data_IF_292532273936
#
_entry.id   IF_292532273936
#
_cell.length_a   1.000
_cell.length_b   1.000
_cell.length_c   1.000
_cell.angle_alpha   90.00
_cell.angle_beta   90.00
_cell.angle_gamma   90.00
#
_symmetry.space_group_name_H-M   'P 1'
#
loop_
_entity.id
_entity.type
_entity.pdbx_description
1 polymer ?
#
# COMPACT_ATOMS: atom_id res chain seq x y z
N UNK A 1 9.00 35.93 30.32
CA UNK A 1 7.76 35.79 30.96
C UNK A 1 9.11 34.87 32.20
N UNK A 2 7.91 34.80 33.35
CA UNK A 2 8.66 34.08 34.26
C UNK A 2 8.40 32.78 34.53
N UNK A 3 8.82 31.85 34.48
CA UNK A 3 8.86 30.77 34.49
C UNK A 3 7.55 30.45 35.96
N UNK A 4 6.16 30.68 35.45
CA UNK A 4 5.47 29.74 37.11
C UNK A 4 5.12 29.10 37.81
N UNK A 5 6.41 28.05 37.47
CA UNK A 5 6.57 26.72 38.43
C UNK A 5 8.30 27.70 39.16
N UNK A 6 8.19 28.98 39.46
CA UNK A 6 8.90 29.61 40.59
C UNK A 6 8.59 30.92 41.12
N UNK A 7 7.33 31.24 40.93
CA UNK A 7 6.69 32.36 41.31
C UNK A 7 5.05 31.99 41.52
N UNK A 8 4.86 31.10 41.15
CA UNK A 8 3.32 30.67 40.91
C UNK A 8 2.87 29.31 42.47
N UNK A 9 2.89 29.53 43.53
CA UNK A 9 2.88 28.89 44.70
C UNK A 9 1.32 27.24 44.06
N UNK A 10 0.64 28.02 43.83
CA UNK A 10 -0.59 26.65 43.68
C UNK A 10 0.22 26.21 42.27
N UNK A 11 0.57 26.24 42.00
CA UNK A 11 0.99 26.02 40.14
C UNK A 11 2.24 25.25 40.79
N UNK A 12 3.32 25.71 41.51
CA UNK A 12 4.32 24.62 42.39
C UNK A 12 3.35 23.36 42.97
N UNK A 13 3.15 23.76 43.93
CA UNK A 13 1.86 22.98 44.65
C UNK A 13 1.17 21.78 43.61
N UNK A 14 0.39 22.23 42.64
CA UNK A 14 0.19 21.31 42.09
C UNK A 14 1.09 20.44 41.20
N UNK A 15 2.38 21.06 40.88
CA UNK A 15 3.45 19.44 40.06
C UNK A 15 3.95 18.61 41.47
N UNK A 16 4.03 19.23 42.43
CA UNK A 16 4.56 18.70 43.46
C UNK A 16 3.23 17.62 43.62
N UNK A 17 2.25 17.43 43.80
CA UNK A 17 1.09 16.51 44.10
C UNK A 17 0.83 15.94 42.31
N UNK A 18 1.63 16.63 41.35
CA UNK A 18 1.11 15.59 40.39
C UNK A 18 1.85 14.50 39.68
N UNK A 19 3.39 14.75 40.87
CA UNK A 19 4.57 13.72 40.57
C UNK A 19 4.49 12.98 41.79
N UNK A 20 3.31 13.00 42.62
CA UNK A 20 3.37 12.27 43.61
C UNK A 20 1.96 11.38 43.15
N UNK A 21 0.85 11.60 42.52
CA UNK A 21 0.04 10.76 42.18
C UNK A 21 0.93 10.09 40.54
N UNK A 22 1.59 10.42 40.73
CA UNK A 22 2.60 9.63 39.60
C UNK A 22 3.29 8.28 40.46
N UNK A 23 2.67 8.27 41.61
CA UNK A 23 3.96 7.27 42.38
C UNK A 23 5.32 7.29 42.15
N UNK A 24 6.07 8.21 41.94
CA UNK A 24 7.45 8.38 42.65
C UNK A 24 7.77 8.76 43.63
N UNK A 25 9.17 7.84 43.84
CA UNK A 25 9.39 8.19 45.04
C UNK A 25 10.25 10.04 45.13
N UNK A 26 10.26 10.15 46.76
CA UNK A 26 10.08 11.49 46.98
C UNK A 26 11.58 11.99 46.39
N UNK A 27 12.64 10.66 46.45
CA UNK A 27 14.23 11.24 46.07
C UNK A 27 14.29 11.45 44.02
N UNK A 28 13.29 10.61 43.48
CA UNK A 28 12.92 10.69 42.04
C UNK A 28 12.35 11.88 41.69
N UNK A 29 11.15 12.09 42.69
CA UNK A 29 10.48 13.98 42.78
C UNK A 29 11.34 15.12 42.45
N UNK A 30 12.17 14.80 43.65
CA UNK A 30 12.96 16.13 43.74
C UNK A 30 14.01 15.89 42.53
N UNK A 31 15.00 15.38 42.48
CA UNK A 31 15.61 15.08 40.81
C UNK A 31 15.04 15.33 39.80
N UNK A 32 14.20 14.93 39.81
CA UNK A 32 13.48 15.47 38.54
C UNK A 32 12.74 16.81 38.63
N UNK A 33 12.01 17.31 39.23
CA UNK A 33 11.65 18.61 39.37
C UNK A 33 12.92 19.56 39.48
N UNK A 34 13.70 19.15 40.56
CA UNK A 34 14.86 20.68 39.88
C UNK A 34 15.76 20.27 39.05
N UNK A 35 15.91 19.33 37.88
CA UNK A 35 16.19 19.38 36.65
C UNK A 35 14.95 19.77 35.99
N UNK A 36 13.89 19.99 36.11
CA UNK A 36 13.15 20.55 35.12
C UNK A 36 13.12 22.13 35.53
N UNK A 37 12.68 22.44 36.73
CA UNK A 37 12.61 24.25 36.97
C UNK A 37 13.66 24.63 37.11
N UNK A 38 14.76 23.58 37.24
CA UNK A 38 16.46 24.26 37.38
C UNK A 38 16.75 24.76 38.85
N UNK A 39 18.42 24.96 38.77
CA UNK A 39 18.43 26.32 40.55
C UNK A 39 18.33 25.48 42.03
N UNK A 40 17.96 24.18 41.81
CA UNK A 40 17.52 23.65 43.27
C UNK A 40 16.57 24.04 43.86
N UNK A 41 15.29 24.33 43.31
CA UNK A 41 14.20 25.24 43.98
C UNK A 41 13.66 24.93 45.29
N UNK A 42 13.39 23.82 45.04
CA UNK A 42 12.80 22.65 46.53
C UNK A 42 13.89 22.38 46.80
N UNK A 43 14.08 22.15 48.23
CA UNK A 43 15.14 21.43 48.91
C UNK A 43 14.38 20.15 48.75
N UNK A 44 15.05 18.88 49.14
CA UNK A 44 14.77 17.31 49.90
C UNK A 44 14.05 17.50 51.12
N UNK A 45 14.02 18.02 51.98
CA UNK A 45 13.41 18.46 53.36
C UNK A 45 11.83 19.13 52.99
N UNK A 46 11.70 19.96 52.29
CA UNK A 46 10.60 20.67 51.55
C UNK A 46 9.40 20.05 50.63
N UNK A 47 10.18 18.67 49.92
CA UNK A 47 9.29 17.46 49.06
C UNK A 47 9.14 16.96 50.11
N UNK A 48 9.61 16.37 50.76
CA UNK A 48 8.92 15.26 51.62
C UNK A 48 8.31 15.67 52.50
N UNK A 49 8.10 16.97 53.04
CA UNK A 49 7.28 17.74 53.69
C UNK A 49 5.58 17.71 53.04
N UNK A 50 5.76 17.97 51.83
CA UNK A 50 4.46 17.85 51.06
C UNK A 50 4.15 16.78 50.51
N UNK A 51 5.07 15.83 49.77
CA UNK A 51 4.50 14.24 50.12
C UNK A 51 3.69 13.84 51.24
N UNK A 52 4.37 13.93 52.96
CA UNK A 52 3.76 13.15 53.82
C UNK A 52 2.69 14.18 54.03
N UNK A 53 2.13 15.48 53.44
CA UNK A 53 0.94 16.13 53.62
C UNK A 53 0.36 15.44 52.81
N UNK A 54 0.54 15.08 51.68
CA UNK A 54 -0.43 14.44 50.13
C UNK A 54 -1.00 12.75 50.55
N UNK A 55 -0.24 12.35 51.41
CA UNK A 55 -0.15 11.05 51.97
C UNK A 55 -1.40 11.13 53.28
N UNK A 56 -1.58 12.41 53.54
CA UNK A 56 -3.18 12.29 54.90
C UNK A 56 -4.02 13.26 54.34
N UNK A 57 -3.54 13.28 52.79
CA UNK A 57 -5.24 14.35 51.79
C UNK A 57 -4.90 15.91 52.39
N UNK A 58 -3.87 16.16 52.32
CA UNK A 58 -3.81 17.65 52.84
C UNK A 58 -2.73 18.35 51.87
N UNK A 59 -3.18 19.32 50.99
CA UNK A 59 -2.72 20.33 50.51
C UNK A 59 -2.68 21.68 50.33
N UNK A 60 -2.79 22.37 51.79
CA UNK A 60 -2.57 23.73 52.20
C UNK A 60 -1.43 23.37 53.62
N UNK A 61 -0.91 23.96 53.68
CA UNK A 61 -0.64 24.62 55.69
C UNK A 61 -1.45 25.04 56.54
N UNK A 62 -2.49 25.87 55.68
CA UNK A 62 -3.58 26.51 57.25
C UNK A 62 -5.00 25.62 57.46
N UNK A 63 -5.24 25.02 56.73
CA UNK A 63 -6.33 23.82 56.97
C UNK A 63 -6.40 22.50 56.59
N UNK A 64 -6.01 21.99 58.56
CA UNK A 64 -5.78 20.68 58.89
C UNK A 64 -7.41 20.35 59.11
N UNK A 65 -8.25 20.61 58.88
CA UNK A 65 -9.42 20.06 59.40
C UNK A 65 -10.03 19.63 58.48
N UNK A 66 -9.80 19.65 56.88
CA UNK A 66 -10.39 18.49 56.15
C UNK A 66 -9.36 18.03 54.92
N UNK A 67 -9.99 17.02 54.54
CA UNK A 67 -8.65 15.83 53.79
C UNK A 67 -9.51 15.77 52.54
N UNK A 68 -8.81 15.83 51.47
CA UNK A 68 -9.07 15.80 50.17
C UNK A 68 -9.25 14.39 49.69
N UNK A 69 -10.31 13.44 49.45
CA UNK A 69 -10.00 12.30 49.21
C UNK A 69 -10.00 11.69 47.59
N UNK A 70 -9.82 13.37 46.84
CA UNK A 70 -9.64 12.89 45.13
C UNK A 70 -8.74 13.74 45.14
N UNK A 71 -7.66 13.91 45.07
CA UNK A 71 -6.40 14.62 44.36
C UNK A 71 -6.46 14.52 43.16
N UNK A 72 -6.81 13.59 42.17
CA UNK A 72 -6.86 13.51 40.64
C UNK A 72 -7.83 15.06 40.39
N UNK A 73 -9.09 14.59 40.40
CA UNK A 73 -9.73 15.58 40.30
C UNK A 73 -9.95 16.45 40.69
N UNK A 74 -9.63 17.05 41.78
CA UNK A 74 -8.65 18.47 41.72
C UNK A 74 -7.44 18.85 41.40
N UNK A 75 -6.85 18.17 40.42
CA UNK A 75 -5.70 18.48 39.49
C UNK A 75 -6.68 18.88 38.22
N UNK A 76 -7.56 18.04 37.93
CA UNK A 76 -8.30 18.01 36.65
C UNK A 76 -9.31 18.81 36.10
N UNK A 77 -9.97 19.41 37.66
CA UNK A 77 -10.84 20.08 37.17
C UNK A 77 -10.66 21.51 37.13
N UNK A 78 -9.62 21.83 38.15
CA UNK A 78 -8.81 23.46 38.08
C UNK A 78 -7.94 23.50 36.99
N UNK A 79 -8.47 24.35 36.17
CA UNK A 79 -7.52 24.70 34.67
C UNK A 79 -6.39 25.42 34.97
N UNK A 80 -6.31 25.67 36.02
CA UNK A 80 -4.99 26.59 36.53
C UNK A 80 -3.57 25.65 36.98
N UNK A 81 -4.56 24.24 37.69
CA UNK A 81 -4.01 23.44 38.21
C UNK A 81 -3.15 22.32 37.36
N UNK A 82 -4.21 21.68 36.41
CA UNK A 82 -3.94 20.99 35.15
C UNK A 82 -3.10 21.82 34.03
N UNK A 83 -2.92 23.09 33.71
CA UNK A 83 -2.01 23.96 32.85
C UNK A 83 -0.84 23.73 33.61
N UNK A 84 -0.49 24.07 34.94
CA UNK A 84 0.37 23.97 35.83
C UNK A 84 1.36 22.90 35.32
N UNK A 85 0.55 21.63 35.67
CA UNK A 85 1.07 20.45 34.91
C UNK A 85 1.37 20.33 33.78
N UNK A 86 1.02 20.52 32.72
CA UNK A 86 1.07 20.28 31.69
C UNK A 86 2.22 21.16 31.37
N UNK A 87 2.36 22.69 31.81
CA UNK A 87 3.50 22.89 31.61
C UNK A 87 4.89 22.35 32.35
N UNK A 88 4.89 21.93 33.13
CA UNK A 88 5.67 20.93 33.95
C UNK A 88 6.72 20.18 33.12
N UNK A 89 5.69 18.51 32.24
CA UNK A 89 5.49 18.24 31.00
C UNK A 89 6.54 19.02 29.62
N UNK A 90 5.87 20.01 29.84
CA UNK A 90 6.36 20.63 28.36
C UNK A 90 8.07 21.27 28.68
N UNK A 91 8.35 21.06 30.32
CA UNK A 91 9.91 22.07 30.00
C UNK A 91 10.45 20.45 30.10
N UNK A 92 9.93 19.33 30.76
CA UNK A 92 10.23 18.42 31.17
C UNK A 92 10.98 17.91 29.45
N UNK A 93 9.98 17.88 28.10
CA UNK A 93 10.53 17.71 26.95
C UNK A 93 11.40 18.54 26.32
N UNK A 94 11.22 19.64 26.37
CA UNK A 94 12.48 20.58 25.85
C UNK A 94 13.48 20.68 26.79
N UNK A 95 14.07 20.41 28.21
CA UNK A 95 14.58 20.55 28.84
C UNK A 95 15.53 19.41 29.02
N UNK A 96 15.35 17.83 28.88
CA UNK A 96 15.55 17.02 28.99
C UNK A 96 16.26 16.04 28.17
N UNK A 97 15.80 16.70 26.72
CA UNK A 97 16.15 16.01 25.62
C UNK A 97 16.99 17.04 24.51
N UNK A 98 17.97 16.24 24.10
CA UNK A 98 18.82 16.98 22.96
C UNK A 98 18.22 17.51 22.52
N UNK A 99 17.18 17.38 21.51
CA UNK A 99 16.06 17.60 20.35
C UNK A 99 14.36 17.44 20.78
N UNK A 100 14.06 18.25 19.98
CA UNK A 100 12.20 18.10 20.02
C UNK A 100 12.31 17.40 19.09
N UNK A 101 10.91 16.44 19.45
CA UNK A 101 10.12 16.02 18.12
C UNK A 101 9.07 15.96 18.59
N UNK A 102 7.99 15.92 17.61
CA UNK A 102 6.75 15.69 17.27
C UNK A 102 5.79 14.80 18.03
N UNK A 103 6.68 13.55 18.36
CA UNK A 103 6.44 12.20 18.99
C UNK A 103 6.16 12.99 20.31
N UNK A 104 7.37 13.36 20.70
CA UNK A 104 7.11 13.89 21.98
C UNK A 104 6.09 14.54 23.14
N UNK A 105 5.36 15.04 22.10
CA UNK A 105 4.17 15.77 22.86
C UNK A 105 2.94 14.82 22.66
N UNK A 106 2.59 14.06 22.14
CA UNK A 106 1.83 12.56 22.28
C UNK A 106 2.41 11.87 23.27
N UNK A 107 3.73 11.83 23.27
CA UNK A 107 4.15 10.87 24.70
C UNK A 107 4.26 11.44 25.92
N UNK A 108 4.12 12.73 26.30
CA UNK A 108 3.64 13.83 27.06
C UNK A 108 2.47 14.04 27.58
N UNK A 109 1.28 13.80 26.72
CA UNK A 109 0.03 13.63 26.92
C UNK A 109 -0.06 12.04 27.56
N UNK A 110 -0.07 11.00 27.38
CA UNK A 110 0.44 9.50 27.67
C UNK A 110 0.61 9.11 28.69
N UNK A 111 1.34 10.01 29.30
CA UNK A 111 2.17 10.20 30.46
C UNK A 111 1.24 10.61 31.44
N UNK A 112 0.60 11.88 31.41
CA UNK A 112 -0.11 12.79 31.73
C UNK A 112 -1.65 12.04 31.69
N UNK A 113 -2.21 11.91 30.96
CA UNK A 113 -3.80 11.03 30.87
C UNK A 113 -3.41 9.65 31.69
N UNK A 114 -2.57 9.30 32.09
CA UNK A 114 -2.21 7.93 33.17
C UNK A 114 -3.25 8.40 34.33
N UNK A 115 -2.80 9.63 35.25
CA UNK A 115 -2.36 10.22 36.68
C UNK A 115 -4.14 11.24 36.20
N UNK A 116 -3.87 11.87 35.29
CA UNK A 116 -5.10 12.82 35.14
C UNK A 116 -5.92 13.33 34.15
N UNK A 117 -7.41 13.38 34.17
CA UNK A 117 -8.41 13.14 33.53
C UNK A 117 -8.00 14.74 32.36
N UNK A 118 -7.61 14.45 30.95
CA UNK A 118 -7.17 15.16 30.41
C UNK A 118 -7.90 14.96 29.01
N UNK A 119 -8.32 16.66 28.09
CA UNK A 119 -8.65 16.19 26.45
C UNK A 119 -7.79 16.34 26.24
N UNK A 120 -7.24 15.87 25.05
CA UNK A 120 -6.03 15.97 24.02
C UNK A 120 -6.20 17.03 23.43
N UNK A 121 -6.99 17.46 23.20
CA UNK A 121 -7.07 18.68 22.64
C UNK A 121 -6.69 19.75 23.57
N UNK A 122 -7.02 19.88 24.96
CA UNK A 122 -6.55 21.28 25.61
C UNK A 122 -5.13 20.93 25.99
N UNK A 123 -4.65 19.97 26.30
CA UNK A 123 -3.62 18.94 26.30
C UNK A 123 -2.53 20.32 25.00
N UNK A 124 -2.43 19.70 23.93
CA UNK A 124 -2.09 19.94 22.42
C UNK A 124 -2.04 21.51 22.90
N UNK A 125 -3.27 22.13 22.56
CA UNK A 125 -3.39 23.55 22.32
C UNK A 125 -2.46 24.04 23.84
N UNK A 126 -1.94 23.26 24.84
CA UNK A 126 -1.38 24.25 26.09
C UNK A 126 -0.23 23.97 25.90
N UNK A 127 -0.03 23.03 25.41
CA UNK A 127 2.02 22.58 25.07
C UNK A 127 2.47 23.04 23.90
N UNK A 128 1.62 23.89 22.49
CA UNK A 128 2.45 24.61 22.24
C UNK A 128 2.04 25.61 21.96
N UNK A 129 1.24 26.32 22.93
CA UNK A 129 1.45 27.46 22.99
C UNK A 129 2.49 28.21 24.23
N UNK A 130 2.87 26.87 24.87
CA UNK A 130 4.11 26.81 25.85
C UNK A 130 5.62 26.76 24.86
N UNK A 131 5.30 26.07 23.86
CA UNK A 131 6.34 26.12 22.74
C UNK A 131 6.66 27.99 22.11
N UNK A 132 5.13 28.51 21.90
CA UNK A 132 5.68 29.40 21.17
C UNK A 132 5.78 30.54 22.46
N UNK A 133 6.15 30.26 23.44
CA UNK A 133 6.55 31.26 24.88
C UNK A 133 5.57 31.95 25.51
N UNK A 134 4.26 31.35 25.57
CA UNK A 134 3.33 31.88 26.01
C UNK A 134 3.02 31.66 27.36
N UNK A 135 3.96 31.81 28.62
CA UNK A 135 4.28 30.90 29.92
C UNK A 135 2.91 31.29 31.00
N UNK A 136 1.99 32.36 30.41
CA UNK A 136 0.59 32.66 31.31
C UNK A 136 -0.37 30.81 31.39
N UNK A 137 -0.83 30.72 32.53
CA UNK A 137 -1.35 29.48 32.80
C UNK A 137 -3.06 29.96 33.07
N UNK A 138 -3.49 31.32 33.14
CA UNK A 138 -4.50 32.20 33.81
C UNK A 138 -5.20 32.56 32.01
N UNK A 139 -5.62 31.59 31.16
CA UNK A 139 -6.43 32.04 29.65
C UNK A 139 -7.38 31.48 29.53
N UNK A 140 -8.24 32.25 28.92
CA UNK A 140 -9.40 31.69 28.01
C UNK A 140 -9.48 30.97 27.25
N UNK A 141 -9.48 29.02 27.47
CA UNK A 141 -9.58 28.31 26.75
C UNK A 141 -10.94 28.58 25.56
N UNK A 142 -10.47 28.52 24.83
CA UNK A 142 -12.04 28.78 23.48
C UNK A 142 -11.57 27.24 22.69
N UNK A 143 -12.29 26.09 22.48
CA UNK A 143 -12.42 24.64 21.98
C UNK A 143 -12.80 25.37 20.55
N UNK A 144 -13.27 26.26 19.83
CA UNK A 144 -13.77 26.59 18.56
C UNK A 144 -12.45 27.25 17.76
N UNK A 145 -11.38 27.43 18.60
CA UNK A 145 -9.72 27.82 18.10
C UNK A 145 -8.74 26.10 17.63
N UNK A 146 -9.84 25.07 18.15
CA UNK A 146 -8.68 24.02 17.84
C UNK A 146 -9.66 23.42 16.77
N UNK A 147 -8.24 23.18 15.56
CA UNK A 147 -8.69 22.82 14.54
C UNK A 147 -8.59 21.50 14.51
N UNK A 148 -9.42 20.31 13.98
CA UNK A 148 -9.48 19.49 13.87
C UNK A 148 -8.83 18.81 12.52
N UNK A 149 -8.88 17.88 12.68
CA UNK A 149 -7.96 17.01 11.08
C UNK A 149 -9.43 17.73 10.05
N UNK A 150 -10.62 17.49 10.29
CA UNK A 150 -11.82 17.51 9.51
C UNK A 150 -11.32 19.02 8.56
N UNK A 151 -11.02 20.35 9.31
CA UNK A 151 -11.24 21.43 9.23
C UNK A 151 -9.68 21.41 8.15
N UNK A 152 -9.18 20.16 8.09
CA UNK A 152 -8.11 20.43 7.13
C UNK A 152 -8.53 20.92 5.62
N UNK A 153 -8.03 21.79 4.08
CA UNK A 153 -8.91 21.88 3.07
C UNK A 153 -8.71 20.41 2.72
N UNK A 154 -9.63 20.30 1.43
CA UNK A 154 -9.33 19.15 0.84
C UNK A 154 -8.28 18.69 0.11
N UNK A 155 -7.43 19.38 -0.30
CA UNK A 155 -6.13 19.29 -1.19
C UNK A 155 -5.23 18.64 -0.25
N UNK A 156 -5.00 19.07 1.41
CA UNK A 156 -4.06 18.74 1.90
C UNK A 156 -4.49 17.48 2.20
N UNK A 157 -5.44 16.99 2.76
CA UNK A 157 -5.91 15.69 2.67
C UNK A 157 -5.98 14.58 2.10
N UNK A 158 -5.93 14.81 0.79
CA UNK A 158 -5.38 14.14 -0.57
C UNK A 158 -4.25 14.04 -0.65
N UNK A 159 -3.32 14.92 -0.96
CA UNK A 159 -1.82 15.09 -0.62
C UNK A 159 -1.39 13.71 0.54
N UNK A 160 -2.07 13.91 1.62
CA UNK A 160 -2.00 12.94 3.15
C UNK A 160 -2.18 11.67 2.63
N UNK A 161 -3.21 11.21 2.07
CA UNK A 161 -4.04 10.13 1.25
C UNK A 161 -3.23 9.51 0.14
N UNK A 162 -2.73 10.27 -0.31
CA UNK A 162 -1.57 9.56 -1.42
C UNK A 162 -0.55 9.45 -1.29
N UNK A 163 0.49 9.44 0.24
CA UNK A 163 1.49 9.23 0.70
C UNK A 163 1.07 8.48 1.82
N UNK A 164 0.21 7.65 1.89
CA UNK A 164 -0.48 6.44 2.61
C UNK A 164 0.00 4.97 1.67
N UNK A 165 0.34 4.05 2.50
CA UNK A 165 0.40 2.76 2.11
C UNK A 165 -1.06 2.08 2.20
N UNK A 166 -0.84 0.83 1.60
CA UNK A 166 -2.34 0.43 1.06
C UNK A 166 -3.27 -0.19 2.65
N UNK A 167 -2.54 -0.77 3.76
CA UNK A 167 -3.03 -0.94 4.97
C UNK A 167 -4.05 0.54 5.42
N UNK A 168 -3.23 1.52 5.69
CA UNK A 168 -3.33 2.74 6.18
C UNK A 168 -4.27 3.20 5.38
N UNK A 169 -4.51 3.53 4.19
CA UNK A 169 -5.50 3.71 3.24
C UNK A 169 -6.71 2.67 3.44
N UNK A 170 -6.34 1.56 4.07
CA UNK A 170 -7.68 0.67 4.20
C UNK A 170 -8.68 1.30 5.65
N UNK A 171 -7.91 1.31 6.65
CA UNK A 171 -8.00 2.28 8.11
C UNK A 171 -8.48 3.44 7.76
N UNK A 172 -7.86 4.31 7.25
CA UNK A 172 -8.47 5.54 6.86
C UNK A 172 -10.11 5.74 6.17
N UNK A 173 -10.02 4.37 5.71
CA UNK A 173 -11.45 4.81 4.47
C UNK A 173 -12.54 4.18 5.36
N UNK A 174 -12.65 4.15 6.65
CA UNK A 174 -12.82 3.20 7.53
C UNK A 174 -13.59 3.84 8.45
N UNK A 175 -12.75 5.49 8.46
CA UNK A 175 -12.65 6.08 10.00
C UNK A 175 -14.19 7.47 9.73
N UNK A 176 -14.16 7.84 8.18
CA UNK A 176 -15.82 8.62 8.06
C UNK A 176 -15.83 8.60 6.62
N UNK A 177 -17.27 8.80 6.36
CA UNK A 177 -17.80 9.30 4.62
C UNK A 177 -16.82 9.95 3.98
N UNK A 178 -16.97 11.14 4.55
CA UNK A 178 -15.57 11.94 3.96
C UNK A 178 -14.24 11.64 3.37
N UNK A 179 -13.77 10.26 4.14
CA UNK A 179 -12.63 10.21 4.42
C UNK A 179 -12.58 8.56 3.25
N UNK A 180 -13.38 8.41 3.57
CA UNK A 180 -13.44 6.99 2.46
C UNK A 180 -14.14 7.44 0.75
N UNK A 181 -14.22 8.65 0.36
CA UNK A 181 -14.53 9.54 -0.70
C UNK A 181 -13.37 9.98 -1.07
N UNK A 182 -12.52 10.44 -0.40
CA UNK A 182 -11.27 10.90 -0.78
C UNK A 182 -10.23 9.64 -1.01
N UNK A 183 -10.39 8.58 -0.02
CA UNK A 183 -9.91 7.65 -0.65
C UNK A 183 -9.98 7.09 -1.75
N UNK A 184 -11.29 6.16 -1.99
CA UNK A 184 -11.43 6.39 -3.32
C UNK A 184 -11.65 7.10 -4.35
N UNK A 185 -11.12 8.25 -4.66
CA UNK A 185 -10.91 9.22 -5.65
C UNK A 185 -9.21 9.14 -5.77
N UNK A 186 -8.63 8.67 -5.05
CA UNK A 186 -7.02 9.39 -4.84
C UNK A 186 -6.35 8.41 -5.56
N UNK A 187 -6.35 7.93 -6.90
CA UNK A 187 -5.76 6.95 -7.21
C UNK A 187 -3.62 6.97 -7.07
N UNK A 188 -3.56 5.86 -6.39
CA UNK A 188 -1.83 5.74 -6.60
C UNK A 188 -1.38 5.01 -7.64
N UNK A 189 -0.29 5.41 -7.90
CA UNK A 189 0.64 4.24 -8.84
C UNK A 189 1.29 3.06 -8.02
N UNK A 190 1.04 1.97 -8.57
CA UNK A 190 1.60 1.02 -8.14
C UNK A 190 2.56 -0.10 -9.06
N UNK A 191 3.70 -0.11 -8.61
CA UNK A 191 5.23 -1.00 -9.54
C UNK A 191 4.36 -2.27 -9.69
N UNK A 192 3.74 -2.94 -8.96
CA UNK A 192 3.60 -4.75 -9.41
C UNK A 192 2.49 -4.82 -8.28
N UNK A 193 1.47 -5.67 -8.40
CA UNK A 193 0.19 -6.66 -7.80
C UNK A 193 0.56 -8.06 -8.05
N UNK A 194 0.87 -9.07 -7.27
CA UNK A 194 0.85 -10.48 -7.17
C UNK A 194 -0.38 -11.17 -6.74
N UNK A 195 -1.63 -11.26 -7.33
CA UNK A 195 -2.26 -12.16 -6.82
C UNK A 195 -2.04 -13.54 -7.20
N UNK A 196 -2.22 -14.24 -6.32
CA UNK A 196 -2.37 -15.93 -5.96
C UNK A 196 -3.50 -16.07 -5.15
N UNK A 197 -4.20 -16.87 -5.70
CA UNK A 197 -5.58 -17.57 -5.54
C UNK A 197 -5.74 -19.07 -5.22
N UNK A 198 -5.95 -19.64 -4.20
CA UNK A 198 -6.11 -21.27 -4.19
C UNK A 198 -7.48 -21.20 -3.08
N UNK A 199 -7.73 -22.59 -3.22
CA UNK A 199 -8.84 -23.22 -2.21
C UNK A 199 -8.27 -22.49 -0.93
N UNK A 200 -7.43 -22.48 -0.69
CA UNK A 200 -7.41 -22.08 0.95
C UNK A 200 -6.70 -20.70 1.52
N UNK A 201 -5.87 -20.18 0.43
CA UNK A 201 -5.47 -19.08 0.81
C UNK A 201 -5.54 -18.16 -0.31
N UNK A 202 -6.09 -17.01 -0.17
CA UNK A 202 -5.44 -15.68 -1.09
C UNK A 202 -4.17 -14.80 -0.56
N UNK A 203 -3.38 -14.86 -1.30
CA UNK A 203 -2.27 -14.14 -1.23
C UNK A 203 -2.16 -13.08 -1.91
N UNK A 204 -1.77 -11.83 -1.35
CA UNK A 204 -1.48 -10.65 -2.34
C UNK A 204 -0.17 -9.98 -2.12
N UNK A 205 0.43 -10.06 -2.98
CA UNK A 205 1.61 -8.89 -2.98
C UNK A 205 1.55 -7.91 -3.79
N UNK A 206 1.84 -6.51 -2.63
CA UNK A 206 2.35 -5.06 -3.47
C UNK A 206 3.39 -4.57 -2.93
N UNK A 207 3.71 -4.19 -4.53
CA UNK A 207 5.10 -3.56 -4.45
C UNK A 207 4.72 -2.25 -5.31
N UNK A 208 5.72 -1.05 -4.19
CA UNK A 208 5.32 0.36 -4.74
C UNK A 208 6.77 0.59 -4.35
N UNK A 209 7.32 1.28 -5.01
CA UNK A 209 8.89 1.97 -5.25
C UNK A 209 8.95 3.40 -4.65
N UNK A 210 10.15 4.11 -4.15
CA UNK A 210 11.54 2.96 -3.99
C UNK A 210 11.77 1.62 -3.07
N UNK A 211 10.32 1.89 -1.90
CA UNK A 211 10.76 0.85 -0.93
C UNK A 211 9.24 -0.20 -0.16
N UNK A 212 8.40 0.27 -0.49
CA UNK A 212 7.47 -0.61 0.03
C UNK A 212 7.04 -1.54 -0.91
N UNK A 213 6.90 -3.13 0.34
CA UNK A 213 6.55 -4.29 -0.05
C UNK A 213 5.84 -4.82 0.78
N UNK A 214 4.30 -5.13 0.06
CA UNK A 214 3.56 -5.52 1.52
C UNK A 214 3.11 -7.07 1.01
N UNK A 215 3.27 -7.75 2.13
CA UNK A 215 2.10 -9.42 1.68
C UNK A 215 1.10 -9.41 2.58
N UNK A 216 0.28 -9.93 1.74
CA UNK A 216 -1.16 -10.18 2.51
C UNK A 216 -1.86 -11.77 2.45
N UNK A 217 -2.10 -12.34 3.74
CA UNK A 217 -2.85 -13.64 3.30
C UNK A 217 -3.75 -13.64 3.94
N UNK A 218 -4.96 -14.09 3.42
CA UNK A 218 -6.25 -14.36 4.09
C UNK A 218 -6.64 -16.06 3.51
N UNK A 219 -6.87 -16.64 5.20
CA UNK A 219 -6.94 -18.51 5.02
C UNK A 219 -8.11 -18.67 6.38
N UNK A 220 -8.26 -19.54 5.88
CA UNK A 220 -10.04 -19.36 6.66
C UNK A 220 -9.31 -20.93 8.17
N UNK A 221 -9.96 -20.47 8.92
CA UNK A 221 -9.41 -21.83 10.10
C UNK A 221 -11.28 -21.74 11.06
N UNK A 222 -11.63 -23.10 10.70
CA UNK A 222 -12.85 -23.06 11.04
C UNK A 222 -13.88 -21.73 10.66
N UNK A 223 -14.25 -20.99 11.86
CA UNK A 223 -15.54 -19.76 11.67
C UNK A 223 -14.52 -18.89 11.49
N UNK A 224 -13.27 -19.01 12.12
CA UNK A 224 -12.18 -17.80 12.16
C UNK A 224 -11.72 -17.24 10.66
N UNK A 225 -11.91 -16.66 10.13
CA UNK A 225 -11.13 -15.94 9.13
C UNK A 225 -9.75 -15.31 9.74
N UNK A 226 -8.39 -15.09 9.08
CA UNK A 226 -6.95 -14.81 9.77
C UNK A 226 -6.63 -14.29 8.65
N UNK A 227 -6.56 -13.07 8.50
CA UNK A 227 -5.28 -11.80 8.19
C UNK A 227 -4.02 -11.85 8.85
N UNK A 228 -3.08 -12.42 7.47
CA UNK A 228 -1.61 -12.28 7.89
C UNK A 228 -1.13 -11.07 7.24
N UNK A 229 -0.06 -9.66 8.12
CA UNK A 229 -0.22 -8.77 7.01
C UNK A 229 1.65 -8.32 7.54
N UNK A 230 2.90 -8.33 7.13
CA UNK A 230 3.72 -8.33 7.79
C UNK A 230 4.18 -8.82 9.06
N UNK A 231 4.06 -10.00 9.67
CA UNK A 231 4.29 -10.68 10.56
C UNK A 231 2.88 -10.37 11.91
N UNK A 232 2.11 -9.37 11.35
CA UNK A 232 1.03 -9.24 12.72
C UNK A 232 -0.64 -9.81 11.92
N UNK A 233 -0.71 -10.64 13.00
CA UNK A 233 -1.94 -11.70 12.72
C UNK A 233 -3.21 -10.93 13.11
N UNK A 234 -4.38 -10.99 12.14
CA UNK A 234 -5.73 -10.68 12.94
C UNK A 234 -6.76 -11.72 12.88
N UNK A 235 -7.82 -11.43 13.40
CA UNK A 235 -8.64 -12.91 13.46
C UNK A 235 -9.96 -12.42 13.63
N UNK A 236 -10.95 -12.92 12.85
CA UNK A 236 -12.48 -12.34 12.44
C UNK A 236 -13.44 -13.67 12.19
N UNK A 237 -13.87 -13.23 13.72
CA UNK A 237 -15.02 -14.64 13.96
C UNK A 237 -16.27 -14.58 13.52
N UNK A 238 -16.65 -15.40 12.51
CA UNK A 238 -18.15 -15.38 11.85
C UNK A 238 -18.04 -14.72 10.65
N UNK A 239 -16.44 -14.05 9.91
CA UNK A 239 -16.63 -13.71 8.59
C UNK A 239 -15.88 -14.60 7.52
N UNK A 240 -16.51 -14.49 5.87
CA UNK A 240 -15.78 -15.68 5.09
C UNK A 240 -14.21 -14.87 4.95
N UNK A 241 -13.47 -15.41 4.71
CA UNK A 241 -11.95 -14.86 4.00
C UNK A 241 -12.22 -14.76 2.46
N UNK A 242 -13.19 -14.92 1.94
CA UNK A 242 -12.82 -14.53 0.77
C UNK A 242 -13.77 -13.01 0.18
N UNK A 243 -14.74 -13.19 1.29
CA UNK A 243 -15.57 -12.10 1.26
C UNK A 243 -14.20 -10.91 2.11
N UNK A 244 -13.69 -10.52 2.77
CA UNK A 244 -12.88 -10.03 3.26
C UNK A 244 -11.72 -10.06 2.29
N UNK A 245 -11.36 -10.72 2.04
CA UNK A 245 -10.30 -10.44 0.63
C UNK A 245 -10.87 -9.89 -0.41
N UNK A 246 -12.21 -10.08 -0.92
CA UNK A 246 -12.76 -9.16 -2.20
C UNK A 246 -12.72 -7.91 -1.79
N UNK A 247 -13.41 -7.41 -0.64
CA UNK A 247 -13.83 -6.17 -0.19
C UNK A 247 -12.30 -5.19 -0.14
N UNK A 248 -11.44 -5.98 0.43
CA UNK A 248 -9.77 -5.49 0.54
C UNK A 248 -9.44 -5.31 -1.02
N UNK A 249 -9.36 -6.27 -1.91
CA UNK A 249 -8.84 -6.24 -3.07
C UNK A 249 -9.24 -5.37 -3.86
N UNK A 250 -10.78 -5.31 -3.85
CA UNK A 250 -11.46 -3.97 -4.71
C UNK A 250 -10.97 -2.47 -4.56
N UNK A 251 -10.74 -2.54 -3.16
CA UNK A 251 -10.52 -1.07 -2.72
C UNK A 251 -8.79 -0.58 -3.51
N UNK A 252 -8.19 -1.58 -3.38
CA UNK A 252 -6.87 -1.67 -3.81
C UNK A 252 -6.88 -1.55 -5.21
N UNK A 253 -7.51 -2.78 -5.96
CA UNK A 253 -7.41 -2.67 -7.61
C UNK A 253 -8.43 -1.05 -7.77
N UNK A 254 -9.36 -0.80 -7.57
CA UNK A 254 -10.23 0.38 -7.77
C UNK A 254 -9.20 1.65 -7.61
N UNK A 255 -8.56 1.61 -6.55
CA UNK A 255 -7.32 2.97 -5.78
C UNK A 255 -6.29 2.91 -7.13
N UNK A 256 -5.81 1.95 -7.76
CA UNK A 256 -4.31 2.02 -8.27
C UNK A 256 -4.42 2.35 -9.90
N UNK A 257 -3.71 2.71 -10.19
CA UNK A 257 -2.59 2.86 -11.48
C UNK A 257 -1.33 2.04 -11.23
N UNK A 258 -1.70 0.29 -12.18
CA UNK A 258 -0.82 -0.82 -11.89
C UNK A 258 0.07 -0.52 -13.17
N UNK A 259 1.69 -0.65 -12.95
CA UNK A 259 2.30 -0.49 -14.08
C UNK A 259 2.31 -3.07 -13.60
N UNK A 260 2.24 -3.41 -13.09
CA UNK A 260 1.99 -5.21 -13.49
C UNK A 260 1.12 -5.79 -12.89
N UNK A 261 0.25 -6.44 -13.49
CA UNK A 261 -0.72 -6.77 -12.76
C UNK A 261 -0.49 -8.61 -12.77
N UNK A 262 -0.15 -9.47 -12.04
CA UNK A 262 0.65 -10.47 -12.41
C UNK A 262 -0.94 -11.34 -11.52
N UNK A 263 -1.72 -12.52 -11.97
CA UNK A 263 -2.78 -13.31 -11.52
C UNK A 263 -2.61 -14.57 -11.44
N UNK A 264 -2.69 -15.27 -10.77
CA UNK A 264 -2.44 -16.92 -10.22
C UNK A 264 -3.30 -17.94 -10.15
N UNK A 265 -4.26 -18.74 -10.62
CA UNK A 265 -5.24 -19.55 -10.29
C UNK A 265 -4.53 -20.99 -9.90
N UNK A 266 -4.44 -20.94 -8.48
CA UNK A 266 -4.68 -22.74 -8.39
C UNK A 266 -5.09 -23.95 -9.27
N UNK A 267 -6.30 -23.42 -10.01
CA UNK A 267 -7.70 -24.49 -10.15
C UNK A 267 -8.80 -23.28 -11.11
N UNK A 268 -9.41 -23.97 -11.28
CA UNK A 268 -11.16 -23.00 -12.05
C UNK A 268 -11.95 -22.30 -10.69
N UNK A 269 -12.02 -23.07 -9.15
CA UNK A 269 -12.54 -22.52 -8.41
C UNK A 269 -12.25 -21.33 -7.72
N UNK A 270 -10.27 -21.40 -7.67
CA UNK A 270 -9.76 -20.35 -7.83
C UNK A 270 -10.06 -19.56 -8.36
N UNK A 271 -10.55 -19.41 -9.69
CA UNK A 271 -11.18 -18.03 -10.54
C UNK A 271 -11.89 -17.93 -10.49
N UNK A 272 -13.31 -18.78 -10.20
CA UNK A 272 -14.74 -18.36 -9.45
C UNK A 272 -14.60 -17.27 -8.61
N UNK A 273 -13.66 -17.68 -7.60
CA UNK A 273 -13.77 -16.87 -6.48
C UNK A 273 -12.90 -15.54 -6.37
N UNK A 274 -12.09 -15.26 -7.73
CA UNK A 274 -11.63 -13.90 -8.03
C UNK A 274 -12.89 -13.25 -8.77
N UNK A 275 -14.08 -13.96 -9.58
CA UNK A 275 -15.22 -13.48 -9.97
C UNK A 275 -16.08 -12.31 -8.75
N UNK A 276 -15.82 -12.48 -7.29
CA UNK A 276 -15.99 -12.09 -6.89
C UNK A 276 -15.43 -10.65 -6.30
N UNK A 277 -13.95 -10.56 -6.78
CA UNK A 277 -13.60 -9.49 -6.36
C UNK A 277 -13.78 -8.66 -7.56
N UNK A 278 -14.26 -9.09 -8.95
CA UNK A 278 -14.44 -8.27 -10.39
C UNK A 278 -15.61 -7.53 -10.26
N UNK A 279 -16.72 -8.40 -9.67
CA UNK A 279 -18.38 -7.71 -9.57
C UNK A 279 -18.06 -6.76 -8.73
N UNK A 280 -17.08 -6.24 -7.50
CA UNK A 280 -16.69 -5.45 -6.66
C UNK A 280 -16.46 -4.11 -7.40
N UNK A 281 -15.96 -4.46 -8.56
CA UNK A 281 -14.84 -3.00 -9.17
C UNK A 281 -15.47 -2.04 -9.79
N UNK A 282 -15.83 -0.88 -9.56
CA UNK A 282 -16.51 0.12 -10.04
C UNK A 282 -15.71 1.04 -10.97
N UNK A 283 -14.58 0.85 -11.15
CA UNK A 283 -14.07 1.21 -12.38
C UNK A 283 -12.72 0.11 -13.51
N UNK A 284 -12.56 0.71 -14.60
CA UNK A 284 -12.02 -0.02 -15.28
C UNK A 284 -10.54 0.04 -14.77
N UNK A 285 -10.08 -0.88 -14.71
CA UNK A 285 -8.47 -0.85 -14.16
C UNK A 285 -7.15 -0.75 -15.23
N UNK A 286 -6.38 0.79 -14.59
CA UNK A 286 -5.36 0.71 -15.04
C UNK A 286 -4.45 0.23 -15.46
N UNK A 287 -3.97 -0.38 -16.12
CA UNK A 287 -2.91 -1.65 -15.98
C UNK A 287 -2.06 -1.49 -17.35
N UNK A 288 -0.60 -1.69 -17.08
CA UNK A 288 0.29 -1.76 -18.60
C UNK A 288 0.15 -2.85 -18.51
N UNK A 289 0.97 -3.86 -18.12
CA UNK A 289 1.58 -5.55 -18.18
C UNK A 289 0.89 -6.30 -17.15
N UNK A 290 -0.05 -7.18 -18.02
CA UNK A 290 -0.47 -8.17 -17.45
C UNK A 290 0.18 -9.70 -17.83
N UNK A 291 -0.11 -10.38 -16.58
CA UNK A 291 0.43 -11.46 -16.61
C UNK A 291 -0.71 -12.33 -15.87
N UNK A 292 -1.18 -13.91 -16.58
CA UNK A 292 -2.55 -14.35 -15.76
C UNK A 292 -1.75 -16.09 -16.00
N UNK A 293 -1.64 -16.82 -15.35
CA UNK A 293 -1.74 -17.79 -15.11
C UNK A 293 -2.64 -18.73 -14.67
N UNK A 294 -3.47 -19.28 -16.10
CA UNK A 294 -5.09 -19.60 -15.98
C UNK A 294 -5.40 -21.48 -16.64
N UNK A 295 -6.38 -21.43 -16.43
CA UNK A 295 -6.30 -22.91 -16.98
C UNK A 295 -7.12 -22.94 -18.90
N UNK A 296 -7.84 -21.71 -19.23
CA UNK A 296 -8.10 -21.54 -20.18
C UNK A 296 -8.43 -20.22 -21.01
N UNK A 297 -8.32 -20.04 -22.20
CA UNK A 297 -8.34 -18.71 -22.95
C UNK A 297 -9.51 -17.72 -22.45
N UNK A 298 -10.60 -18.12 -21.96
CA UNK A 298 -12.04 -17.86 -21.59
C UNK A 298 -11.97 -16.73 -20.17
N UNK A 299 -10.81 -17.16 -19.53
CA UNK A 299 -10.38 -16.46 -17.81
C UNK A 299 -9.33 -14.98 -18.37
N UNK A 300 -8.80 -15.50 -19.75
CA UNK A 300 -7.85 -14.32 -20.16
C UNK A 300 -8.94 -13.23 -20.71
N UNK A 301 -9.89 -13.34 -21.27
CA UNK A 301 -10.28 -12.55 -22.09
C UNK A 301 -11.61 -11.82 -20.93
N UNK A 302 -12.40 -12.47 -19.94
CA UNK A 302 -12.61 -12.22 -18.83
C UNK A 302 -12.29 -11.20 -17.90
N UNK A 303 -10.99 -11.41 -18.24
CA UNK A 303 -10.62 -10.40 -16.82
C UNK A 303 -9.70 -9.00 -17.82
N UNK A 304 -9.14 -9.08 -18.83
CA UNK A 304 -9.10 -7.79 -20.24
C UNK A 304 -10.04 -6.76 -19.94
N UNK A 305 -11.43 -7.85 -20.08
CA UNK A 305 -12.97 -6.71 -19.98
C UNK A 305 -12.74 -6.08 -19.05
N UNK A 306 -12.06 -5.95 -17.38
CA UNK A 306 -12.32 -4.97 -16.72
C UNK A 306 -11.32 -4.23 -17.02
N UNK A 307 -10.15 -4.08 -17.52
CA UNK A 307 -9.08 -3.54 -18.01
C UNK A 307 -9.42 -2.38 -18.81
N UNK A 308 -8.92 -1.22 -18.70
CA UNK A 308 -8.97 -0.04 -19.48
C UNK A 308 -8.35 -0.13 -21.09
N UNK A 309 -9.23 -0.07 -22.10
CA UNK A 309 -8.83 0.38 -23.11
C UNK A 309 -7.35 1.27 -23.12
N UNK A 310 -6.57 1.04 -24.50
CA UNK A 310 -5.52 2.21 -24.70
C UNK A 310 -4.02 2.26 -23.67
N UNK A 311 -4.38 1.93 -21.95
CA UNK A 311 -3.45 1.67 -21.22
C UNK A 311 -2.31 0.63 -21.45
N UNK A 312 -3.08 -0.98 -21.90
CA UNK A 312 -2.03 -2.27 -21.84
C UNK A 312 -1.39 -2.42 -22.31
N UNK A 313 0.28 -2.45 -22.41
CA UNK A 313 1.63 -2.76 -23.52
C UNK A 313 1.62 -4.12 -23.91
N UNK A 314 1.41 -4.92 -22.36
CA UNK A 314 1.76 -6.62 -22.52
C UNK A 314 0.83 -7.42 -22.07
N UNK A 315 0.99 -8.41 -22.64
CA UNK A 315 0.08 -9.75 -22.43
C UNK A 315 0.74 -10.45 -22.20
N UNK A 316 0.95 -11.42 -20.60
CA UNK A 316 1.75 -12.74 -20.65
C UNK A 316 0.67 -13.70 -20.16
N UNK A 317 0.62 -15.08 -20.73
CA UNK A 317 -0.30 -15.73 -20.50
C UNK A 317 0.73 -17.31 -20.52
N UNK A 318 0.56 -17.90 -18.90
CA UNK A 318 0.82 -19.36 -18.90
C UNK A 318 -0.60 -20.10 -18.58
N UNK A 319 -0.46 -21.16 -19.59
CA UNK A 319 -1.36 -22.33 -19.31
C UNK A 319 -0.81 -23.67 -18.17
N UNK A 320 -1.61 -23.54 -17.27
CA UNK A 320 -1.28 -25.13 -16.60
C UNK A 320 -1.90 -26.47 -16.90
N UNK A 321 -3.01 -26.23 -17.74
CA UNK A 321 -3.21 -27.66 -18.87
C UNK A 321 -3.73 -28.06 -20.60
N UNK A 322 -2.98 -29.23 -20.79
CA UNK A 322 -3.27 -29.49 -22.53
C UNK A 322 -4.82 -28.52 -22.88
N UNK A 323 -4.63 -28.76 -24.35
CA UNK A 323 -4.98 -27.61 -25.25
C UNK A 323 -6.08 -27.32 -25.31
N UNK A 324 -6.36 -26.22 -25.48
CA UNK A 324 -7.28 -25.14 -25.95
C UNK A 324 -8.83 -25.26 -27.03
N UNK A 325 -8.32 -26.71 -27.63
CA UNK A 325 -9.39 -26.63 -29.19
C UNK A 325 -10.55 -26.69 -28.62
N UNK A 326 -11.64 -25.98 -27.66
CA UNK A 326 -13.01 -26.04 -27.34
C UNK A 326 -13.04 -24.79 -27.16
N UNK A 327 -12.61 -23.98 -27.40
CA UNK A 327 -12.90 -22.59 -26.74
C UNK A 327 -12.60 -21.39 -28.00
N UNK A 328 -13.09 -21.87 -29.34
CA UNK A 328 -12.92 -20.93 -30.46
C UNK A 328 -14.15 -19.97 -30.70
N UNK A 329 -14.77 -19.65 -30.07
CA UNK A 329 -15.92 -19.09 -30.45
C UNK A 329 -15.48 -17.67 -28.96
N UNK A 330 -15.19 -17.96 -27.94
CA UNK A 330 -14.98 -17.28 -26.56
C UNK A 330 -13.28 -16.59 -26.94
N UNK A 331 -12.77 -16.97 -27.56
CA UNK A 331 -11.34 -16.70 -28.65
C UNK A 331 -11.46 -15.61 -29.37
N UNK A 332 -12.89 -15.94 -30.59
CA UNK A 332 -12.85 -15.17 -31.03
C UNK A 332 -13.33 -13.77 -31.17
N UNK A 333 -14.25 -14.09 -29.76
CA UNK A 333 -14.68 -12.86 -29.13
C UNK A 333 -13.82 -11.82 -28.37
N UNK A 334 -12.95 -13.00 -27.96
CA UNK A 334 -12.07 -11.53 -27.29
C UNK A 334 -11.00 -10.86 -28.04
N UNK A 335 -10.81 -11.44 -29.01
CA UNK A 335 -9.54 -11.13 -29.99
C UNK A 335 -10.02 -9.63 -30.97
N UNK A 336 -11.18 -9.75 -30.65
CA UNK A 336 -12.41 -8.27 -31.35
C UNK A 336 -12.11 -6.97 -29.88
N UNK A 337 -11.49 -7.09 -29.02
CA UNK A 337 -11.61 -6.30 -27.97
C UNK A 337 -10.38 -5.15 -28.11
N UNK A 338 -10.25 -3.78 -27.50
CA UNK A 338 -9.57 -2.85 -28.27
C UNK A 338 -8.04 -3.03 -27.11
N UNK A 339 -8.75 -3.77 -26.16
CA UNK A 339 -7.59 -4.13 -24.82
C UNK A 339 -6.74 -5.27 -25.26
N UNK A 340 -7.11 -6.15 -26.28
CA UNK A 340 -6.15 -6.93 -27.11
C UNK A 340 -5.35 -6.39 -28.27
N UNK A 341 -6.39 -5.58 -29.10
CA UNK A 341 -5.36 -4.76 -30.25
C UNK A 341 -4.55 -4.03 -30.31
N UNK A 342 -4.64 -3.16 -29.28
CA UNK A 342 -3.80 -2.16 -28.58
C UNK A 342 -2.62 -2.83 -28.15
N UNK A 343 -2.62 -3.89 -27.45
CA UNK A 343 -1.57 -4.14 -27.13
C UNK A 343 -0.57 -4.30 -27.29
N UNK A 344 1.02 -4.32 -27.22
CA UNK A 344 2.27 -4.32 -28.43
C UNK A 344 2.97 -5.34 -28.22
N UNK A 345 2.77 -6.52 -27.18
CA UNK A 345 4.11 -7.41 -26.65
C UNK A 345 2.72 -8.76 -25.99
N UNK A 346 2.80 -9.91 -26.73
CA UNK A 346 2.03 -11.16 -26.45
C UNK A 346 3.25 -11.95 -25.97
N UNK A 347 3.24 -12.73 -24.90
CA UNK A 347 4.02 -13.78 -24.49
C UNK A 347 2.82 -14.82 -24.24
N UNK A 348 2.80 -16.18 -25.18
CA UNK A 348 1.68 -17.15 -24.81
C UNK A 348 2.95 -18.37 -24.41
N UNK A 349 2.83 -19.04 -23.44
CA UNK A 349 3.72 -20.08 -23.10
C UNK A 349 2.62 -21.24 -22.91
N UNK A 350 3.82 -22.35 -23.23
CA UNK A 350 3.30 -24.10 -23.28
C UNK A 350 2.43 -24.48 -24.10
N UNK A 351 1.13 -24.32 -24.36
CA UNK A 351 0.33 -24.28 -25.41
C UNK A 351 0.67 -23.39 -26.72
N UNK A 352 0.25 -24.21 -27.67
CA UNK A 352 0.33 -23.91 -29.16
C UNK A 352 -0.91 -22.54 -28.98
N UNK A 353 -0.80 -21.51 -29.72
CA UNK A 353 -1.53 -20.26 -30.01
C UNK A 353 -2.63 -21.11 -30.29
N UNK A 354 -4.28 -20.90 -30.30
CA UNK A 354 -5.10 -22.07 -30.70
C UNK A 354 -5.83 -21.53 -31.77
N UNK A 355 -5.29 -20.51 -32.41
CA UNK A 355 -5.81 -19.68 -33.43
C UNK A 355 -5.24 -19.03 -34.51
N UNK A 356 -5.53 -18.97 -35.70
CA UNK A 356 -4.55 -18.61 -36.99
C UNK A 356 -3.69 -17.44 -36.57
N UNK A 357 -2.62 -17.66 -36.91
CA UNK A 357 -1.25 -16.55 -36.74
C UNK A 357 -1.62 -15.23 -36.83
N UNK A 358 -2.04 -15.17 -38.17
CA UNK A 358 -2.36 -13.93 -38.92
C UNK A 358 -2.90 -12.72 -37.43
N UNK A 359 -4.14 -13.50 -36.47
CA UNK A 359 -4.57 -12.74 -35.52
C UNK A 359 -3.63 -12.38 -34.25
N UNK A 360 -2.17 -12.19 -34.61
CA UNK A 360 -1.33 -12.02 -33.75
C UNK A 360 -0.36 -10.81 -34.33
N UNK A 361 -0.71 -10.64 -35.64
CA UNK A 361 0.28 -10.01 -36.31
C UNK A 361 0.09 -8.52 -36.32
N UNK A 362 -0.98 -8.14 -35.80
CA UNK A 362 -0.30 -6.52 -34.61
C UNK A 362 0.27 -6.37 -33.76
N UNK A 363 0.93 -7.48 -32.81
CA UNK A 363 1.72 -7.42 -32.18
C UNK A 363 3.33 -7.20 -32.67
N UNK A 364 4.09 -5.96 -31.93
CA UNK A 364 4.94 -5.58 -32.22
C UNK A 364 6.64 -6.49 -31.89
N UNK A 365 5.88 -7.33 -30.55
CA UNK A 365 6.48 -8.47 -30.14
C UNK A 365 5.83 -9.80 -29.95
N UNK A 366 6.19 -10.82 -30.03
CA UNK A 366 5.44 -12.56 -29.85
C UNK A 366 6.37 -13.10 -29.53
N UNK A 367 6.52 -14.32 -28.58
CA UNK A 367 6.67 -15.02 -27.79
C UNK A 367 5.83 -15.59 -27.90
N UNK A 368 5.49 -17.06 -28.67
CA UNK A 368 4.35 -17.82 -28.38
C UNK A 368 4.81 -19.12 -29.25
N UNK A 369 4.14 -20.30 -28.66
CA UNK A 369 4.64 -21.53 -29.13
C UNK A 369 3.24 -22.04 -30.31
N UNK A 370 3.83 -22.49 -31.71
CA UNK A 370 3.09 -22.84 -32.93
C UNK A 370 3.14 -24.67 -32.47
N UNK A 371 1.70 -24.94 -32.67
CA UNK A 371 1.53 -26.41 -32.71
C UNK A 371 1.88 -26.90 -33.49
N UNK A 372 2.33 -26.41 -34.80
CA UNK A 372 2.61 -26.83 -36.48
C UNK A 372 3.21 -25.94 -36.77
N UNK A 373 4.64 -25.93 -37.81
CA UNK A 373 4.66 -24.79 -38.50
C UNK A 373 4.73 -25.17 -40.47
N UNK A 374 4.07 -24.98 -40.87
CA UNK A 374 4.14 -25.69 -42.49
C UNK A 374 3.73 -24.15 -43.24
N UNK A 375 4.99 -24.81 -44.64
CA UNK A 375 4.93 -24.10 -45.75
C UNK A 375 3.91 -22.61 -45.59
N UNK A 376 2.99 -23.18 -45.56
CA UNK A 376 1.91 -21.72 -45.75
C UNK A 376 1.74 -21.04 -44.87
N UNK A 377 2.18 -20.84 -43.30
CA UNK A 377 2.35 -20.52 -41.88
C UNK A 377 3.90 -19.47 -42.37
N UNK A 378 5.09 -20.26 -42.90
CA UNK A 378 6.14 -19.65 -43.13
C UNK A 378 5.90 -18.44 -44.17
N UNK A 379 4.93 -18.91 -45.47
CA UNK A 379 4.46 -17.61 -46.33
C UNK A 379 3.94 -16.71 -45.74
N UNK A 380 3.11 -16.84 -44.55
CA UNK A 380 2.22 -15.95 -44.00
C UNK A 380 3.19 -15.00 -43.11
N UNK A 381 3.67 -15.59 -42.76
CA UNK A 381 4.64 -14.62 -41.55
C UNK A 381 5.62 -13.84 -43.21
N UNK A 382 6.39 -14.71 -43.67
CA UNK A 382 7.21 -13.78 -44.75
C UNK A 382 6.34 -12.22 -45.51
N UNK A 383 4.86 -12.71 -45.90
CA UNK A 383 4.25 -11.61 -46.02
C UNK A 383 3.80 -10.74 -45.17
N UNK A 384 4.02 -10.96 -43.70
CA UNK A 384 3.59 -9.74 -42.59
C UNK A 384 4.71 -9.32 -42.42
N UNK A 385 5.83 -9.95 -42.54
CA UNK A 385 6.99 -9.36 -42.22
C UNK A 385 7.27 -8.12 -43.49
N UNK A 386 7.08 -8.15 -44.46
CA UNK A 386 6.88 -7.34 -45.79
C UNK A 386 6.25 -6.47 -45.79
N UNK A 387 5.15 -6.41 -45.36
CA UNK A 387 4.32 -5.71 -45.28
C UNK A 387 3.83 -4.93 -44.07
N UNK A 388 4.37 -5.48 -43.00
CA UNK A 388 4.15 -4.60 -41.23
C UNK A 388 5.12 -4.13 -40.69
N UNK A 389 5.82 -3.06 -40.42
CA UNK A 389 6.66 -2.39 -40.84
C UNK A 389 6.86 -2.19 -38.86
N UNK A 390 6.30 -2.18 -37.76
CA UNK A 390 6.23 -2.37 -36.71
C UNK A 390 6.72 -3.64 -35.57
N UNK A 391 6.75 -4.03 -36.47
CA UNK A 391 7.03 -5.62 -36.05
C UNK A 391 8.57 -5.52 -35.44
N UNK A 392 8.77 -5.66 -34.19
CA UNK A 392 10.42 -5.89 -33.65
C UNK A 392 11.11 -7.00 -33.36
N UNK A 393 10.35 -8.23 -33.16
CA UNK A 393 10.80 -9.09 -32.35
C UNK A 393 9.78 -10.49 -32.76
N UNK A 394 9.83 -11.66 -33.00
CA UNK A 394 9.02 -12.44 -32.91
C UNK A 394 9.64 -13.75 -32.80
N UNK A 395 9.07 -14.48 -32.21
CA UNK A 395 9.69 -16.39 -31.50
C UNK A 395 8.12 -17.10 -31.64
N UNK A 396 8.60 -17.56 -32.24
CA UNK A 396 7.49 -19.11 -32.76
C UNK A 396 8.34 -20.76 -32.00
N UNK A 397 8.15 -21.01 -31.18
CA UNK A 397 8.46 -22.23 -30.66
C UNK A 397 7.67 -23.16 -31.38
N UNK A 398 8.70 -24.34 -31.71
CA UNK A 398 7.73 -25.12 -32.70
C UNK A 398 7.88 -26.70 -31.48
N UNK A 399 7.56 -27.55 -32.32
CA UNK A 399 7.40 -28.72 -31.42
C UNK A 399 8.39 -29.88 -32.16
N UNK A 400 9.43 -30.47 -30.90
CA UNK A 400 10.21 -31.38 -31.97
C UNK A 400 9.95 -32.59 -32.62
N UNK A 401 8.40 -32.62 -32.90
CA UNK A 401 7.64 -33.54 -33.36
C UNK A 401 7.44 -32.97 -34.71
N UNK A 402 7.87 -31.97 -35.22
CA UNK A 402 7.17 -31.19 -36.59
C UNK A 402 8.40 -29.92 -36.30
N UNK A 403 9.72 -30.71 -36.81
CA UNK A 403 10.75 -29.60 -37.62
C UNK A 403 10.85 -29.20 -38.41
N UNK A 404 11.17 -27.58 -38.51
CA UNK A 404 11.16 -26.82 -39.36
C UNK A 404 11.81 -26.98 -40.69
N UNK A 405 11.34 -27.16 -41.75
CA UNK A 405 11.91 -27.86 -42.94
C UNK A 405 13.18 -26.46 -43.49
N UNK A 406 14.21 -26.38 -43.18
CA UNK A 406 15.49 -25.83 -43.70
C UNK A 406 15.52 -25.30 -44.69
N UNK A 407 15.47 -26.39 -45.95
CA UNK A 407 14.70 -26.01 -47.84
C UNK A 407 13.88 -24.93 -47.62
N UNK A 408 12.72 -25.31 -46.75
CA UNK A 408 11.59 -24.79 -47.26
C UNK A 408 11.92 -22.83 -46.53
N UNK A 409 12.64 -23.04 -45.25
CA UNK A 409 13.02 -21.91 -44.96
C UNK A 409 14.19 -21.26 -45.84
N UNK A 410 15.01 -22.03 -46.73
CA UNK A 410 16.36 -21.15 -47.78
C UNK A 410 15.33 -20.45 -48.71
N UNK A 411 14.08 -21.39 -49.26
CA UNK A 411 13.40 -21.18 -50.86
C UNK A 411 12.62 -19.78 -50.11
N UNK A 412 12.29 -19.38 -49.01
CA UNK A 412 11.34 -18.95 -48.70
C UNK A 412 12.23 -17.14 -48.41
N UNK A 413 12.98 -17.59 -47.48
CA UNK A 413 13.99 -16.43 -46.79
C UNK A 413 15.13 -16.66 -47.16
N UNK A 414 15.50 -16.95 -48.07
CA UNK A 414 17.10 -17.08 -48.72
C UNK A 414 18.25 -17.50 -48.06
N UNK A 415 19.05 -18.14 -48.35
CA UNK A 415 19.92 -19.13 -47.47
C UNK A 415 20.47 -18.31 -46.30
N UNK A 416 21.14 -19.13 -45.51
CA UNK A 416 22.23 -18.88 -44.29
C UNK A 416 23.54 -18.72 -44.50
N UNK A 417 23.66 -17.20 -43.95
CA UNK A 417 24.82 -16.37 -44.05
C UNK A 417 25.18 -15.99 -42.54
N UNK A 418 26.67 -16.36 -42.22
CA UNK A 418 26.93 -16.11 -40.68
C UNK A 418 26.02 -16.91 -39.68
N UNK A 419 25.40 -17.88 -40.13
CA UNK A 419 24.37 -18.41 -38.98
C UNK A 419 23.00 -17.98 -38.79
N UNK A 420 22.60 -16.93 -40.10
CA UNK A 420 21.41 -16.74 -39.87
C UNK A 420 20.88 -16.81 -41.47
N UNK A 421 19.67 -15.48 -41.68
CA UNK A 421 18.97 -16.02 -42.66
C UNK A 421 18.68 -14.22 -42.86
N UNK A 422 18.58 -13.30 -43.77
CA UNK A 422 18.61 -12.32 -44.13
C UNK A 422 17.40 -11.53 -44.80
N UNK A 423 16.24 -11.25 -44.36
CA UNK A 423 15.14 -10.88 -45.64
C UNK A 423 14.92 -8.90 -45.68
N UNK A 424 15.91 -8.52 -46.48
CA UNK A 424 15.60 -7.05 -46.50
C UNK A 424 14.46 -6.76 -46.54
N UNK A 425 13.67 -5.31 -45.24
CA UNK A 425 12.58 -4.68 -45.92
C UNK A 425 12.85 -3.76 -46.80
N UNK A 426 11.72 -3.90 -47.33
CA UNK A 426 11.59 -2.57 -49.15
C UNK A 426 11.63 -1.50 -48.63
N UNK A 427 13.04 -0.56 -49.30
CA UNK A 427 12.08 0.48 -49.02
C UNK A 427 13.00 1.66 -47.48
N UNK A 428 13.78 0.39 -47.08
CA UNK A 428 14.26 0.98 -45.91
C UNK A 428 15.50 0.54 -45.09
N UNK A 429 16.57 0.81 -44.27
CA UNK A 429 17.81 0.90 -43.97
C UNK A 429 17.16 -0.31 -43.05
N UNK A 430 16.66 -1.30 -42.85
CA UNK A 430 16.44 -2.46 -42.23
C UNK A 430 16.30 -3.46 -42.59
N UNK A 431 16.57 -4.61 -41.96
CA UNK A 431 16.08 -6.03 -42.82
C UNK A 431 15.77 -6.90 -41.22
N UNK A 432 15.41 -7.89 -41.48
CA UNK A 432 15.34 -9.07 -40.66
C UNK A 432 16.32 -10.31 -40.59
N UNK A 433 16.92 -10.19 -39.42
CA UNK A 433 17.19 -11.52 -38.96
C UNK A 433 16.18 -12.66 -38.90
N UNK A 434 16.66 -14.06 -39.52
CA UNK A 434 15.74 -15.24 -39.13
C UNK A 434 16.85 -16.07 -38.71
N UNK A 435 16.24 -16.88 -37.38
CA UNK A 435 17.20 -17.92 -37.15
C UNK A 435 15.93 -19.44 -37.23
N UNK A 436 16.41 -20.07 -37.84
CA UNK A 436 15.33 -21.31 -37.47
C UNK A 436 16.51 -22.48 -37.21
N UNK A 437 15.91 -23.08 -35.91
CA UNK A 437 16.03 -24.52 -34.95
C UNK A 437 15.48 -24.98 -34.69
N UNK A 438 15.98 -26.54 -34.10
CA UNK A 438 15.02 -27.46 -33.81
C UNK A 438 13.91 -26.71 -32.36
N UNK A 439 14.18 -25.65 -32.12
CA UNK A 439 13.38 -25.34 -30.40
C UNK A 439 12.66 -23.91 -31.10
N UNK A 440 12.57 -24.05 -32.81
CA UNK A 440 11.54 -22.91 -33.03
C UNK A 440 12.12 -21.77 -34.45
N UNK A 441 11.08 -20.80 -34.84
CA UNK A 441 11.62 -19.47 -35.75
C UNK A 441 11.96 -18.26 -34.79
N UNK A 442 13.38 -17.65 -35.19
CA UNK A 442 13.34 -16.24 -34.01
C UNK A 442 13.40 -15.18 -35.24
N UNK A 443 12.73 -14.46 -35.28
CA UNK A 443 12.94 -12.94 -36.04
C UNK A 443 12.85 -12.09 -35.30
N UNK A 444 13.95 -11.07 -35.68
CA UNK A 444 14.34 -10.20 -35.19
C UNK A 444 14.90 -8.67 -36.20
N UNK A 445 14.13 -7.51 -35.99
CA UNK A 445 14.51 -6.79 -37.31
C UNK A 445 15.90 -5.77 -36.43
N UNK A 446 16.44 -5.21 -37.53
CA UNK A 446 18.19 -4.84 -37.24
C UNK A 446 17.54 -3.88 -37.68
N UNK A 447 18.88 -2.60 -37.92
CA UNK A 447 18.83 -1.85 -38.72
C UNK A 447 20.77 -1.83 -39.25
N UNK A 448 20.70 -1.57 -41.02
CA UNK A 448 22.12 -1.68 -41.07
C UNK A 448 23.04 -0.34 -40.34
#
# INVERSE_FOLDING_TARGET
MSNPLKTDEKAILSVLLYQFLHEKSTYSSFKEFNKVVRDNFISLDDLEFWFTRFENGKFDERDDDFSISDFKSMLSDDKHRLRACIFFEFLKEIRMKSEFRHDAVFAAYKRMSKVLDIDYSEFDFCFYRFMKGVFNLDFEYNPEQIRSFSDLPFETVKIIVGKLNFPERCCIRKLSFKLRNIVDDTKIGINQIDIRITKFIIAVNVEKLPTSRMEFKYYQIGDICVVDHNFRRKQFKGNNCLDLASNDLSILLNTSKICSLNIKFADIESFVNFENVLTLLNTQLHVENLSLHVSNAEQVFKILSYLKPGTLKSINVYSKQDPWYNHEMELRAGLKMDQWRQAKVLVWHRNGFPLPLEQLFHFRTILAKLPYVDSLQLQKIKEALLKLHHIKYWYFRSTPAHPIDDNEMDNLFGPITHGVRHLEIPNTNAHYEITATRHGVGITKRNH
#
